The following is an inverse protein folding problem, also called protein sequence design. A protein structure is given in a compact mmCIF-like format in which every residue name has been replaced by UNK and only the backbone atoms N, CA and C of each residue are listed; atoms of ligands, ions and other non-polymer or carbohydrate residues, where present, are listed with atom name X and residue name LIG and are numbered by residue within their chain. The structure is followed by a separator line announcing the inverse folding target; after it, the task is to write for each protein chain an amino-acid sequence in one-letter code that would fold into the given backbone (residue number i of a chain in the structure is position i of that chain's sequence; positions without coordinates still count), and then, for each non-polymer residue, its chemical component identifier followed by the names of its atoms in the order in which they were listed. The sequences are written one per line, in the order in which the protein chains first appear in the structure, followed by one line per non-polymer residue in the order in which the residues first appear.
data_IF_438244043503
#
_entry.id   IF_438244043503
#
_cell.length_a   1.000
_cell.length_b   1.000
_cell.length_c   1.000
_cell.angle_alpha   90.00
_cell.angle_beta   90.00
_cell.angle_gamma   90.00
#
_symmetry.space_group_name_H-M   'P 1'
#
loop_
_entity.id
_entity.type
_entity.pdbx_description
1 polymer ?
#
# COMPACT_ATOMS: atom_id res chain seq x y z
N UNK A 1 12.94 17.90 10.65
CA UNK A 1 11.79 18.35 12.18
C UNK A 1 12.43 17.89 13.28
N UNK A 2 11.95 18.85 14.44
CA UNK A 2 12.60 18.84 15.86
C UNK A 2 12.02 17.18 16.53
N UNK A 3 12.54 16.98 17.50
CA UNK A 3 11.68 15.68 18.09
C UNK A 3 10.78 15.98 18.74
N UNK A 4 10.38 15.59 18.52
CA UNK A 4 8.53 15.61 19.24
C UNK A 4 7.24 16.00 18.84
N UNK A 5 7.67 16.74 17.27
CA UNK A 5 6.26 17.54 17.03
C UNK A 5 5.25 16.35 16.35
N UNK A 6 5.11 14.88 16.48
CA UNK A 6 3.99 14.38 16.00
C UNK A 6 3.43 13.21 16.65
N UNK A 7 2.81 12.84 16.78
CA UNK A 7 2.39 10.86 17.88
C UNK A 7 1.56 11.84 18.93
N UNK A 8 0.80 10.43 19.78
CA UNK A 8 0.52 10.53 20.72
C UNK A 8 1.31 10.21 21.83
N UNK A 9 0.87 10.54 23.43
CA UNK A 9 2.14 10.39 24.30
C UNK A 9 2.72 9.60 24.63
N UNK A 10 1.70 8.66 24.65
CA UNK A 10 1.85 6.68 24.73
C UNK A 10 1.28 6.16 23.38
N UNK A 11 2.56 5.26 23.14
CA UNK A 11 2.32 4.28 21.77
C UNK A 11 2.79 2.56 22.58
N UNK A 12 1.63 1.99 21.96
CA UNK A 12 2.05 0.95 21.96
C UNK A 12 1.51 -0.27 20.51
N UNK A 13 2.81 -1.44 20.15
CA UNK A 13 2.98 -1.87 19.41
C UNK A 13 2.71 -3.61 19.61
N UNK A 14 1.59 -3.56 19.00
CA UNK A 14 1.01 -5.21 19.25
C UNK A 14 1.19 -5.98 17.80
N UNK A 15 2.27 -6.92 17.70
CA UNK A 15 2.39 -7.47 16.99
C UNK A 15 2.28 -9.03 16.52
N UNK A 16 1.95 -9.41 15.60
CA UNK A 16 1.20 -11.04 15.83
C UNK A 16 2.29 -11.66 14.27
N UNK A 17 2.60 -13.42 14.46
CA UNK A 17 2.63 -13.71 13.11
C UNK A 17 1.71 -14.76 12.43
N UNK A 18 0.53 -14.25 13.06
CA UNK A 18 -1.22 -14.81 12.67
C UNK A 18 -1.35 -14.25 11.71
N UNK A 19 -2.53 -14.46 11.16
CA UNK A 19 -3.50 -13.36 10.09
C UNK A 19 -3.95 -11.92 11.14
N UNK A 20 -3.86 -10.77 10.26
CA UNK A 20 -4.02 -9.62 10.89
C UNK A 20 -5.29 -9.66 11.21
N UNK A 21 -6.69 -9.92 11.52
CA UNK A 21 -7.98 -10.79 11.88
C UNK A 21 -7.99 -11.18 13.06
N UNK A 22 -7.21 -11.55 13.64
CA UNK A 22 -6.90 -11.74 14.91
C UNK A 22 -6.00 -11.16 15.89
N UNK A 23 -4.96 -10.44 15.14
CA UNK A 23 -4.39 -9.29 15.41
C UNK A 23 -5.48 -8.15 15.98
N UNK A 24 -6.49 -8.02 15.36
CA UNK A 24 -7.75 -6.80 15.21
C UNK A 24 -8.13 -7.45 16.49
N UNK A 25 -8.71 -8.48 16.55
CA UNK A 25 -9.80 -8.98 17.83
C UNK A 25 -8.19 -9.10 19.64
N UNK A 26 -7.71 -8.59 19.52
CA UNK A 26 -6.56 -8.26 20.61
C UNK A 26 -6.17 -6.97 20.82
N UNK A 27 -6.36 -6.09 19.85
CA UNK A 27 -6.48 -4.66 19.70
C UNK A 27 -7.74 -3.83 20.38
N UNK A 28 -8.83 -4.57 19.30
CA UNK A 28 -10.12 -3.84 19.88
C UNK A 28 -10.19 -4.40 22.18
N UNK A 29 -9.88 -5.24 22.39
CA UNK A 29 -9.78 -6.02 23.35
C UNK A 29 -8.61 -5.02 24.41
N UNK A 30 -7.78 -4.65 23.98
CA UNK A 30 -6.92 -3.35 24.35
C UNK A 30 -7.39 -2.25 24.29
N UNK A 31 -8.10 -1.68 23.19
CA UNK A 31 -8.70 -0.57 23.42
C UNK A 31 -10.16 -0.33 24.05
N UNK A 32 -10.73 -1.36 24.04
CA UNK A 32 -12.17 -1.39 25.41
C UNK A 32 -10.83 -0.88 26.75
N UNK A 33 -10.04 -2.02 27.45
CA UNK A 33 -9.92 -1.88 28.52
C UNK A 33 -9.38 -0.32 28.78
N UNK A 34 -8.53 0.38 27.72
CA UNK A 34 -8.03 1.80 27.56
C UNK A 34 -8.98 2.59 27.61
N UNK A 35 -10.00 2.38 27.18
CA UNK A 35 -11.59 3.40 27.27
C UNK A 35 -11.98 3.56 28.77
N UNK A 36 -12.10 1.52 28.83
CA UNK A 36 -13.36 1.85 30.30
C UNK A 36 -12.54 1.77 31.73
N UNK A 37 -11.16 2.17 31.49
CA UNK A 37 -10.11 2.86 32.28
C UNK A 37 -10.22 4.25 32.73
N UNK A 38 -10.61 5.24 31.59
CA UNK A 38 -11.07 6.48 31.99
C UNK A 38 -9.83 7.24 31.94
N UNK A 39 -8.77 6.77 31.37
CA UNK A 39 -7.51 7.26 31.91
C UNK A 39 -6.73 8.26 30.62
N UNK A 40 -7.40 8.16 29.66
CA UNK A 40 -7.09 8.33 28.31
C UNK A 40 -8.26 9.41 27.87
N UNK A 41 -8.02 10.55 27.39
CA UNK A 41 -8.97 11.65 26.75
C UNK A 41 -8.98 10.82 24.88
N UNK A 42 -8.42 10.53 24.19
CA UNK A 42 -8.26 9.99 23.11
C UNK A 42 -7.05 8.44 22.80
N UNK A 43 -8.13 8.00 22.34
CA UNK A 43 -7.47 6.39 21.86
C UNK A 43 -7.52 5.94 20.64
N UNK A 44 -6.72 5.65 19.73
CA UNK A 44 -7.04 5.39 18.21
C UNK A 44 -5.88 3.93 17.79
N UNK A 45 -6.39 2.96 17.24
CA UNK A 45 -5.65 2.27 16.13
C UNK A 45 -5.59 2.37 14.82
N UNK A 46 -4.18 2.25 14.71
CA UNK A 46 -3.59 2.25 13.03
C UNK A 46 -3.62 1.09 12.45
N UNK A 47 -4.77 -0.19 12.61
CA UNK A 47 -5.11 -0.92 11.75
C UNK A 47 -6.31 -1.06 11.74
N UNK A 48 -6.70 -0.91 10.31
CA UNK A 48 -7.92 -0.60 9.30
C UNK A 48 -7.94 -1.72 8.41
N UNK A 49 -8.95 -2.84 8.73
CA UNK A 49 -9.43 -4.16 8.50
C UNK A 49 -10.57 -3.55 7.01
N UNK A 50 -11.17 -2.67 7.37
CA UNK A 50 -12.74 -2.76 6.06
C UNK A 50 -11.69 -1.79 5.04
N UNK A 51 -10.72 -1.51 4.31
CA UNK A 51 -9.99 -0.87 2.98
C UNK A 51 -9.74 -2.53 2.29
N UNK A 52 -11.04 -1.51 1.08
CA UNK A 52 -10.63 -3.04 0.04
C UNK A 52 -9.37 -3.21 -0.45
N UNK A 53 -9.09 -4.39 -0.86
CA UNK A 53 -7.62 -4.79 -1.46
C UNK A 53 -7.90 -5.98 -2.45
N UNK A 54 -7.12 -5.53 -3.71
CA UNK A 54 -6.87 -6.31 -4.81
C UNK A 54 -5.53 -6.78 -4.81
N UNK A 55 -5.46 -8.44 -5.38
CA UNK A 55 -4.17 -8.83 -5.02
C UNK A 55 -4.24 -9.29 -6.27
N UNK A 56 -2.93 -9.24 -7.12
CA UNK A 56 -2.36 -9.56 -8.19
C UNK A 56 -1.82 -10.96 -7.84
N UNK A 57 -2.56 -12.94 -8.14
CA UNK A 57 -1.19 -13.61 -8.20
C UNK A 57 -1.10 -13.46 -9.91
N UNK A 58 0.22 -14.42 -9.63
CA UNK A 58 1.08 -14.62 -10.68
C UNK A 58 1.43 -16.11 -11.12
N UNK A 59 0.37 -16.48 -11.79
CA UNK A 59 0.89 -18.25 -12.47
C UNK A 59 2.57 -17.85 -12.98
N UNK A 60 3.69 -18.83 -12.17
CA UNK A 60 4.56 -18.28 -12.87
C UNK A 60 5.05 -19.69 -13.82
N UNK A 61 4.39 -20.44 -14.20
CA UNK A 61 4.67 -21.81 -14.84
C UNK A 61 4.01 -21.22 -16.45
N UNK A 62 2.68 -19.98 -16.40
CA UNK A 62 2.40 -19.57 -17.35
C UNK A 62 3.12 -18.26 -18.01
N UNK A 63 3.98 -17.62 -17.44
CA UNK A 63 4.96 -16.76 -17.16
C UNK A 63 6.36 -17.03 -17.86
N UNK A 64 6.63 -18.17 -17.62
CA UNK A 64 8.07 -19.00 -17.58
C UNK A 64 8.23 -19.29 -18.96
N UNK A 65 6.89 -20.08 -19.36
CA UNK A 65 6.24 -20.63 -20.65
C UNK A 65 5.89 -19.46 -21.80
N UNK A 66 5.66 -18.43 -21.62
CA UNK A 66 5.45 -16.92 -22.17
C UNK A 66 7.28 -16.62 -22.60
N UNK A 67 8.42 -16.60 -22.06
CA UNK A 67 9.33 -16.29 -21.98
C UNK A 67 9.86 -15.46 -21.29
N UNK A 68 8.87 -14.84 -19.93
CA UNK A 68 9.51 -13.45 -19.88
C UNK A 68 9.56 -14.01 -17.88
N UNK A 69 9.46 -13.17 -16.94
CA UNK A 69 10.12 -12.79 -15.10
C UNK A 69 9.11 -12.47 -14.92
N UNK A 70 8.77 -12.63 -13.66
CA UNK A 70 8.02 -12.19 -12.35
C UNK A 70 8.51 -10.92 -12.25
N UNK A 71 9.95 -10.30 -12.50
CA UNK A 71 10.28 -8.74 -12.75
C UNK A 71 9.68 -7.98 -13.60
N UNK A 72 9.84 -8.91 -15.15
CA UNK A 72 8.80 -8.34 -16.06
C UNK A 72 7.52 -7.86 -15.87
N UNK A 73 6.68 -8.72 -15.43
CA UNK A 73 5.53 -8.21 -14.95
C UNK A 73 5.60 -7.22 -13.70
N UNK A 74 6.33 -7.60 -12.55
CA UNK A 74 6.19 -6.57 -11.76
C UNK A 74 6.60 -5.14 -11.76
N UNK A 75 7.77 -5.31 -12.63
CA UNK A 75 8.03 -3.72 -13.68
C UNK A 75 6.57 -2.92 -14.34
N UNK A 76 6.36 -3.69 -15.09
CA UNK A 76 5.04 -3.56 -15.83
C UNK A 76 3.75 -2.75 -15.10
N UNK A 77 3.57 -3.66 -14.81
CA UNK A 77 2.47 -3.32 -13.42
C UNK A 77 2.83 -1.98 -12.77
N UNK A 78 3.92 -2.10 -11.79
CA UNK A 78 4.71 -0.82 -11.45
C UNK A 78 4.94 0.02 -11.74
N UNK A 79 5.35 0.24 -13.23
CA UNK A 79 5.22 1.62 -13.99
C UNK A 79 4.11 1.92 -14.36
N UNK A 80 2.84 1.42 -14.73
CA UNK A 80 1.87 1.66 -15.08
C UNK A 80 0.79 1.91 -13.89
N UNK A 81 0.84 1.60 -12.70
CA UNK A 81 -0.05 1.80 -11.57
C UNK A 81 0.73 2.59 -9.98
N UNK A 82 2.17 2.23 -10.40
CA UNK A 82 2.65 2.84 -8.81
C UNK A 82 2.89 4.10 -8.54
N UNK A 83 2.61 4.99 -9.49
CA UNK A 83 2.97 6.37 -9.72
C UNK A 83 4.23 6.68 -8.94
N UNK A 84 4.66 6.46 -9.42
CA UNK A 84 6.20 6.58 -9.06
C UNK A 84 7.21 7.53 -10.35
N UNK A 85 7.87 8.25 -9.89
CA UNK A 85 8.74 9.37 -10.80
C UNK A 85 9.50 8.31 -11.41
N UNK A 86 10.19 9.20 -12.53
CA UNK A 86 11.01 8.66 -13.59
C UNK A 86 12.18 9.17 -13.46
N UNK A 87 11.96 10.70 -13.54
CA UNK A 87 12.79 11.67 -13.96
C UNK A 87 12.19 12.87 -13.29
N UNK A 88 12.79 14.12 -13.42
CA UNK A 88 12.56 15.41 -13.12
C UNK A 88 12.96 16.22 -14.47
N UNK A 89 12.04 16.77 -14.94
CA UNK A 89 12.27 17.91 -16.30
C UNK A 89 11.93 19.50 -15.55
N UNK A 90 12.55 20.20 -15.92
CA UNK A 90 13.39 21.08 -15.30
C UNK A 90 12.54 22.91 -16.53
N UNK A 91 11.50 23.67 -16.32
CA UNK A 91 11.26 24.44 -17.06
C UNK A 91 11.12 25.70 -16.15
N UNK A 92 11.23 26.84 -16.89
CA UNK A 92 11.33 28.07 -16.18
C UNK A 92 12.07 28.32 -14.67
N UNK A 93 13.12 27.76 -14.10
CA UNK A 93 14.28 27.28 -12.95
C UNK A 93 12.89 26.72 -11.97
N UNK A 94 12.19 25.81 -12.45
CA UNK A 94 11.66 24.83 -11.36
C UNK A 94 11.20 23.37 -11.73
N UNK A 95 11.81 22.65 -11.18
CA UNK A 95 11.60 21.33 -11.43
C UNK A 95 10.59 20.39 -10.97
N UNK A 96 9.80 19.81 -12.49
CA UNK A 96 8.87 18.69 -12.01
C UNK A 96 9.10 17.28 -12.50
N UNK A 97 8.45 15.98 -11.79
CA UNK A 97 8.38 14.86 -11.64
C UNK A 97 7.24 14.65 -12.98
N UNK A 98 8.48 13.50 -14.00
CA UNK A 98 7.80 12.99 -14.65
C UNK A 98 7.04 11.52 -14.15
N UNK A 99 6.00 11.63 -14.09
CA UNK A 99 5.47 9.69 -13.75
C UNK A 99 4.17 9.65 -14.64
N UNK A 100 4.77 8.22 -15.22
CA UNK A 100 4.31 7.84 -16.43
C UNK A 100 3.21 6.98 -15.34
N UNK A 101 2.07 6.50 -15.99
CA UNK A 101 1.07 6.15 -15.88
C UNK A 101 -0.26 5.64 -16.36
N UNK A 102 -0.78 4.80 -16.32
CA UNK A 102 -2.04 4.47 -16.97
C UNK A 102 -2.97 5.39 -17.25
N UNK A 103 -3.56 5.73 -18.26
CA UNK A 103 -4.77 6.52 -18.26
C UNK A 103 -5.82 6.50 -16.87
N UNK A 104 -6.44 7.09 -16.22
CA UNK A 104 -7.31 7.17 -15.53
C UNK A 104 -8.44 6.04 -15.71
N UNK A 105 -9.04 6.31 -16.44
CA UNK A 105 -10.22 5.47 -17.19
C UNK A 105 -9.85 3.96 -17.20
N UNK A 106 -8.44 3.31 -17.71
CA UNK A 106 -7.88 1.94 -17.57
C UNK A 106 -7.46 1.71 -16.21
N UNK A 107 -7.72 2.24 -15.25
CA UNK A 107 -7.04 1.83 -13.83
C UNK A 107 -8.00 2.11 -12.88
N UNK A 108 -9.61 2.43 -13.39
CA UNK A 108 -10.51 2.23 -12.00
C UNK A 108 -11.01 1.00 -11.13
N UNK A 109 -11.19 0.17 -11.52
CA UNK A 109 -11.32 -1.09 -11.40
C UNK A 109 -10.23 -2.39 -11.44
N UNK A 110 -10.06 -3.60 -10.62
CA UNK A 110 -8.87 -4.10 -10.26
C UNK A 110 -9.10 -5.10 -11.44
N UNK A 111 -10.23 -5.48 -11.87
CA UNK A 111 -9.90 -6.18 -13.17
C UNK A 111 -9.26 -5.86 -14.44
N UNK A 112 -9.39 -4.60 -14.36
CA UNK A 112 -8.69 -3.88 -15.85
C UNK A 112 -7.14 -3.81 -15.90
N UNK A 113 -6.43 -4.75 -14.83
CA UNK A 113 -4.95 -5.13 -14.92
C UNK A 113 -4.93 -6.00 -15.61
N UNK A 114 -5.50 -7.15 -15.99
CA UNK A 114 -5.67 -8.31 -16.96
C UNK A 114 -5.95 -7.53 -18.44
N UNK A 115 -5.83 -6.19 -18.82
CA UNK A 115 -6.07 -5.98 -20.13
C UNK A 115 -4.57 -5.25 -20.26
N UNK A 116 -3.63 -5.38 -19.63
CA UNK A 116 -2.29 -4.34 -19.65
C UNK A 116 -1.29 -5.43 -20.46
N UNK A 117 -0.96 -4.89 -21.19
CA UNK A 117 0.41 -5.93 -21.72
C UNK A 117 1.83 -5.70 -21.30
N UNK A 118 2.23 -6.75 -21.14
CA UNK A 118 3.52 -7.07 -20.50
C UNK A 118 4.55 -7.00 -21.78
N UNK A 119 5.62 -6.74 -21.58
CA UNK A 119 7.17 -7.12 -22.37
C UNK A 119 8.05 -7.31 -21.63
N UNK A 120 8.88 -8.26 -22.16
CA UNK A 120 10.61 -8.53 -21.96
C UNK A 120 11.27 -7.40 -21.91
#
# INVERSE_FOLDING_TARGET
ALPGAQGAPIQVVIKTTEPFQNLNEVVQSVLKKAQDSGKFWFIDADLKIDKPQSTVTMDRDLITTLGLTQQDVGGALGAALGGGYVNYFSIAGRSYKVIPQVLQADRLNPDQVLDYYVRA
#
